data_IF_166374534270
#
_entry.id   IF_166374534270
#
_cell.length_a   1.000
_cell.length_b   1.000
_cell.length_c   1.000
_cell.angle_alpha   90.00
_cell.angle_beta   90.00
_cell.angle_gamma   90.00
#
_symmetry.space_group_name_H-M   'P 1'
#
loop_
_entity.id
_entity.type
_entity.pdbx_description
1 polymer ?
#
# COMPACT_ATOMS: atom_id res chain seq x y z
N UNK A 1 56.43 22.08 -4.04
CA UNK A 1 55.50 21.41 -4.90
C UNK A 1 54.67 21.08 -3.43
N UNK A 2 53.09 21.05 -3.67
CA UNK A 2 52.13 21.24 -2.83
C UNK A 2 51.41 19.88 -3.47
N UNK A 3 51.42 18.44 -2.70
CA UNK A 3 50.74 17.41 -2.67
C UNK A 3 49.38 17.69 -2.93
N UNK A 4 48.27 17.38 -3.55
CA UNK A 4 46.70 17.06 -3.34
C UNK A 4 46.57 16.30 -2.39
N UNK A 5 45.81 17.08 -1.11
CA UNK A 5 45.37 15.96 -0.53
C UNK A 5 44.64 15.21 -0.91
N UNK A 6 44.63 13.99 -0.89
CA UNK A 6 42.91 12.91 -1.42
C UNK A 6 41.88 12.84 -0.42
N UNK A 7 40.95 13.64 -0.72
CA UNK A 7 39.61 13.93 -0.31
C UNK A 7 38.93 12.53 0.18
N UNK A 8 38.56 12.52 0.97
CA UNK A 8 38.58 10.72 1.23
C UNK A 8 37.22 10.37 0.77
N UNK A 9 37.24 9.23 -0.24
CA UNK A 9 36.13 9.17 -0.89
C UNK A 9 35.24 8.14 0.10
N UNK A 10 34.52 8.68 0.89
CA UNK A 10 33.46 7.29 1.58
C UNK A 10 32.46 7.03 0.18
N UNK A 11 32.90 5.62 0.75
CA UNK A 11 32.35 4.96 -0.15
C UNK A 11 30.22 5.01 -0.26
N UNK A 12 29.88 5.37 -1.83
CA UNK A 12 28.72 6.04 -1.16
C UNK A 12 27.81 4.69 -0.79
N UNK A 13 27.96 3.39 -0.43
CA UNK A 13 27.92 2.31 0.68
C UNK A 13 27.54 2.55 2.13
N UNK A 14 28.56 3.76 2.51
CA UNK A 14 28.44 4.02 3.99
C UNK A 14 28.09 5.14 4.25
N UNK A 15 27.06 5.67 3.23
CA UNK A 15 26.39 7.17 3.57
C UNK A 15 24.61 6.51 3.38
N UNK A 16 24.70 5.14 3.00
CA UNK A 16 22.98 4.80 3.05
C UNK A 16 22.60 4.43 4.39
N UNK A 17 22.10 5.12 5.05
CA UNK A 17 21.07 4.78 6.21
C UNK A 17 20.60 3.88 6.13
N UNK A 18 20.63 2.56 6.78
CA UNK A 18 19.17 2.08 7.11
C UNK A 18 17.95 2.74 7.89
N UNK A 19 16.75 2.27 7.40
CA UNK A 19 15.93 2.73 7.71
C UNK A 19 15.04 1.33 8.90
N UNK A 20 15.16 2.16 9.73
CA UNK A 20 14.48 0.97 11.02
C UNK A 20 13.18 0.56 10.81
N UNK A 21 12.83 -1.12 11.21
CA UNK A 21 11.39 -1.35 10.96
C UNK A 21 10.40 -0.99 12.30
N UNK A 22 11.10 -0.14 12.99
CA UNK A 22 9.66 0.51 14.29
C UNK A 22 9.35 1.55 13.31
N UNK A 23 10.15 2.48 12.31
CA UNK A 23 10.12 3.65 11.53
C UNK A 23 8.69 2.70 10.42
N UNK A 24 9.55 1.69 9.84
CA UNK A 24 8.45 1.35 8.87
C UNK A 24 6.87 1.35 9.31
N UNK A 25 6.66 0.24 10.78
CA UNK A 25 5.92 0.45 11.25
C UNK A 25 5.03 1.30 12.03
N UNK A 26 5.74 2.58 12.48
CA UNK A 26 5.07 3.75 12.69
C UNK A 26 4.44 4.18 11.36
N UNK A 27 5.44 4.69 10.40
CA UNK A 27 4.48 5.16 9.23
C UNK A 27 3.12 4.47 8.49
N UNK A 28 3.56 2.75 8.63
CA UNK A 28 2.10 2.38 8.18
C UNK A 28 0.66 2.38 9.01
N UNK A 29 1.18 1.98 10.30
CA UNK A 29 0.04 2.74 11.09
C UNK A 29 -0.30 3.95 11.14
N UNK A 30 0.41 5.02 10.83
CA UNK A 30 -0.14 6.27 10.49
C UNK A 30 -1.31 6.01 9.38
N UNK A 31 -0.56 5.86 8.22
CA UNK A 31 -1.01 5.52 7.04
C UNK A 31 -2.72 5.18 6.71
N UNK A 32 -2.46 4.00 8.10
CA UNK A 32 -3.83 3.44 7.90
C UNK A 32 -4.54 4.58 8.84
N UNK A 33 -4.63 4.56 10.02
CA UNK A 33 -5.05 5.51 10.76
C UNK A 33 -5.70 7.01 9.88
N UNK A 34 -4.82 7.64 8.95
CA UNK A 34 -5.59 8.61 8.40
C UNK A 34 -6.22 8.62 7.47
N UNK A 35 -6.05 7.27 6.77
CA UNK A 35 -6.87 6.71 5.82
C UNK A 35 -8.41 5.95 6.51
N UNK A 36 -7.98 5.82 7.62
CA UNK A 36 -9.81 5.44 8.30
C UNK A 36 -10.92 6.49 8.96
N UNK A 37 -9.40 7.80 8.84
CA UNK A 37 -10.60 8.96 9.39
C UNK A 37 -10.86 9.49 8.22
N UNK A 38 -10.26 9.61 7.00
CA UNK A 38 -10.83 10.39 5.68
C UNK A 38 -12.12 9.17 5.18
N UNK A 39 -12.14 7.83 5.44
CA UNK A 39 -12.82 6.86 5.07
C UNK A 39 -14.34 6.71 6.12
N UNK A 40 -14.19 7.05 7.09
CA UNK A 40 -14.85 7.55 8.20
C UNK A 40 -15.83 8.77 7.94
N UNK A 41 -14.54 10.07 7.65
CA UNK A 41 -15.47 11.42 7.11
C UNK A 41 -16.55 11.28 6.18
N UNK A 42 -15.63 10.42 4.76
CA UNK A 42 -16.57 9.93 3.47
C UNK A 42 -18.08 8.76 4.17
N UNK A 43 -18.17 8.37 5.45
CA UNK A 43 -19.40 7.66 5.59
C UNK A 43 -18.85 6.11 4.85
N UNK A 44 -17.89 5.92 4.47
CA UNK A 44 -17.70 4.71 3.52
C UNK A 44 -17.35 3.76 4.84
N UNK A 45 -16.84 4.04 5.56
CA UNK A 45 -16.49 3.28 7.29
C UNK A 45 -17.12 3.32 8.19
N UNK A 46 -18.18 2.90 9.05
CA UNK A 46 -18.74 3.08 10.06
C UNK A 46 -18.48 3.22 11.24
N UNK A 47 -18.62 3.93 12.78
CA UNK A 47 -18.37 3.70 13.83
C UNK A 47 -18.99 1.93 14.04
N UNK A 48 -20.00 1.58 13.72
CA UNK A 48 -20.29 -0.17 13.64
C UNK A 48 -19.28 -1.00 12.99
N UNK A 49 -18.57 -0.62 12.04
CA UNK A 49 -17.71 -1.64 11.32
C UNK A 49 -16.27 -1.48 12.51
N UNK A 50 -15.83 -0.57 13.43
CA UNK A 50 -14.95 -0.22 14.35
C UNK A 50 -15.47 -1.63 15.38
N UNK A 51 -16.45 -1.01 15.79
CA UNK A 51 -17.10 -2.08 17.03
C UNK A 51 -17.10 -3.27 17.01
N UNK A 52 -17.49 -3.83 16.00
CA UNK A 52 -17.88 -5.18 14.96
C UNK A 52 -16.38 -5.69 15.17
N UNK A 53 -15.19 -5.47 14.48
CA UNK A 53 -13.55 -5.32 13.95
C UNK A 53 -13.31 -5.55 15.54
N UNK A 54 -13.38 -5.21 16.46
CA UNK A 54 -12.85 -4.95 18.36
C UNK A 54 -13.62 -6.16 18.83
N UNK A 55 -15.15 -6.34 18.24
CA UNK A 55 -15.60 -8.03 19.09
C UNK A 55 -15.40 -9.11 18.21
N UNK A 56 -15.13 -8.63 16.84
CA UNK A 56 -14.73 -10.02 16.25
C UNK A 56 -13.48 -10.81 16.28
N UNK A 57 -13.88 -11.55 17.13
CA UNK A 57 -12.17 -12.81 17.93
C UNK A 57 -12.38 -13.72 16.49
N UNK A 58 -11.67 -12.65 15.41
CA UNK A 58 -11.53 -13.29 14.25
C UNK A 58 -12.60 -13.99 13.39
N UNK A 59 -13.48 -13.73 13.45
CA UNK A 59 -14.54 -14.00 12.38
C UNK A 59 -14.44 -12.85 10.83
N UNK A 60 -14.99 -13.03 9.81
CA UNK A 60 -14.86 -12.47 8.62
C UNK A 60 -16.35 -10.74 8.97
N UNK A 61 -16.30 -10.96 10.26
CA UNK A 61 -17.43 -9.63 10.33
C UNK A 61 -16.63 -8.14 10.42
N UNK A 62 -15.10 -8.66 10.98
CA UNK A 62 -14.52 -7.46 10.93
C UNK A 62 -13.50 -7.51 9.85
N UNK A 63 -13.78 -8.07 8.82
CA UNK A 63 -12.87 -8.10 7.61
C UNK A 63 -12.15 -6.07 6.82
N UNK A 64 -13.51 -5.79 6.75
CA UNK A 64 -13.18 -4.84 6.02
C UNK A 64 -11.97 -3.55 7.09
N UNK A 65 -12.20 -3.42 8.28
CA UNK A 65 -11.60 -3.09 9.25
C UNK A 65 -9.88 -3.69 9.11
N UNK A 66 -10.08 -4.81 9.50
CA UNK A 66 -8.90 -5.76 9.63
C UNK A 66 -7.83 -6.18 8.69
N UNK A 67 -8.63 -5.79 7.51
CA UNK A 67 -7.71 -6.34 6.15
C UNK A 67 -8.19 -5.06 5.09
N UNK A 68 -8.77 -4.95 5.01
CA UNK A 68 -9.70 -4.13 3.81
C UNK A 68 -8.70 -2.91 3.86
N UNK A 69 -9.17 -2.04 5.11
CA UNK A 69 -8.22 -0.26 5.78
C UNK A 69 -6.98 -0.64 5.60
N UNK A 70 -5.81 -1.38 6.04
CA UNK A 70 -4.93 -1.55 5.71
C UNK A 70 -4.11 -2.29 4.47
N UNK A 71 -4.81 -2.72 3.53
CA UNK A 71 -5.00 -2.80 2.05
C UNK A 71 -4.98 -1.88 1.57
N UNK A 72 -6.01 -0.97 1.30
CA UNK A 72 -6.60 0.24 0.83
C UNK A 72 -5.50 1.03 1.46
N UNK A 73 -4.95 1.27 2.73
CA UNK A 73 -4.00 1.89 2.57
C UNK A 73 -2.39 1.92 2.40
N UNK A 74 -2.15 0.79 2.40
CA UNK A 74 -0.95 0.42 1.34
C UNK A 74 -0.81 0.37 -0.22
N UNK A 75 -2.28 0.20 -0.70
CA UNK A 75 -2.90 0.50 -2.27
C UNK A 75 -2.52 2.43 -2.09
N UNK A 76 -2.93 2.94 -1.37
CA UNK A 76 -2.63 4.41 -1.63
C UNK A 76 -1.24 5.02 -1.44
N UNK A 77 -0.47 4.09 -0.49
CA UNK A 77 1.16 4.15 -0.66
C UNK A 77 1.70 3.93 -2.01
N UNK A 78 1.70 3.08 -2.18
CA UNK A 78 1.81 2.24 -4.11
C UNK A 78 1.71 3.55 -4.94
N UNK A 79 0.39 4.12 -5.21
CA UNK A 79 0.34 4.96 -6.02
C UNK A 79 0.77 6.11 -5.82
N UNK A 80 0.80 6.48 -5.17
CA UNK A 80 1.78 8.00 -4.27
C UNK A 80 3.14 7.20 -4.41
N UNK A 81 3.90 6.48 -4.47
CA UNK A 81 5.19 6.12 -5.28
C UNK A 81 5.33 6.37 -6.51
N UNK A 82 4.10 5.43 -6.83
CA UNK A 82 4.14 5.14 -8.56
C UNK A 82 4.35 7.23 -9.23
N UNK A 83 3.39 7.55 -8.35
CA UNK A 83 2.88 9.47 -8.80
C UNK A 83 4.29 9.66 -9.09
N UNK A 84 5.07 9.86 -8.32
CA UNK A 84 6.27 10.45 -7.15
C UNK A 84 7.28 10.03 -8.65
N UNK A 85 7.67 8.90 -9.46
CA UNK A 85 8.66 8.09 -9.49
C UNK A 85 9.49 7.84 -8.87
N UNK A 86 8.82 7.40 -7.87
CA UNK A 86 9.93 6.51 -6.72
C UNK A 86 10.18 5.67 -7.22
N UNK A 87 11.74 5.37 -7.03
CA UNK A 87 12.41 3.42 -7.44
C UNK A 87 11.59 2.49 -6.28
N UNK A 88 11.38 3.10 -4.69
CA UNK A 88 10.91 2.37 -3.82
C UNK A 88 10.01 2.62 -3.72
N UNK A 89 9.62 2.65 -2.01
CA UNK A 89 8.47 2.71 -1.39
C UNK A 89 8.39 4.00 -0.77
N UNK A 90 7.69 4.63 -0.67
CA UNK A 90 7.69 6.25 -0.97
C UNK A 90 6.40 6.04 0.69
N UNK A 91 7.23 6.70 2.01
CA UNK A 91 6.59 6.45 3.21
C UNK A 91 6.14 7.76 3.34
N UNK A 92 4.99 8.08 4.33
CA UNK A 92 4.43 9.22 4.71
C UNK A 92 5.49 10.56 5.08
N UNK A 93 6.25 10.17 5.67
CA UNK A 93 7.47 11.24 6.10
C UNK A 93 8.46 11.34 5.31
N UNK A 94 8.17 10.76 3.85
CA UNK A 94 8.72 11.47 2.80
C UNK A 94 10.03 10.40 3.22
N UNK A 95 9.97 9.36 3.40
CA UNK A 95 11.51 8.37 3.57
C UNK A 95 11.22 7.60 2.32
N UNK A 96 11.88 7.37 1.42
CA UNK A 96 11.81 6.35 0.61
C UNK A 96 12.95 5.09 1.23
N UNK A 97 11.82 3.94 0.78
CA UNK A 97 12.65 2.52 0.77
C UNK A 97 12.49 1.87 0.14
N UNK A 98 14.31 1.52 -0.25
CA UNK A 98 14.55 0.61 -1.48
C UNK A 98 15.67 -0.56 -1.01
N UNK A 99 16.17 -1.24 -1.93
CA UNK A 99 16.53 -2.39 -2.02
C UNK A 99 18.10 -1.61 -1.10
N UNK A 100 18.35 -0.60 -1.22
CA UNK A 100 19.58 -0.23 -0.32
C UNK A 100 19.65 0.15 1.40
N UNK A 101 17.99 1.12 1.30
CA UNK A 101 18.05 1.35 2.58
C UNK A 101 17.57 0.51 3.62
N UNK A 102 16.67 -1.10 2.72
CA UNK A 102 15.89 -1.22 3.78
C UNK A 102 15.96 -1.96 4.37
N UNK A 103 14.91 -2.11 6.21
CA UNK A 103 15.70 -2.63 7.03
C UNK A 103 16.09 -4.25 6.57
N UNK A 104 17.47 -4.58 7.65
CA UNK A 104 17.70 -6.08 7.32
C UNK A 104 17.07 -7.34 8.33
N UNK A 105 15.77 -6.95 7.70
CA UNK A 105 14.54 -7.73 8.61
C UNK A 105 14.38 -8.75 8.02
N UNK A 106 14.06 -10.12 8.68
CA UNK A 106 14.00 -11.30 7.74
C UNK A 106 12.55 -11.57 7.30
N UNK A 107 11.60 -10.43 7.88
CA UNK A 107 10.11 -10.44 7.68
C UNK A 107 9.97 -9.27 6.15
N UNK A 108 10.46 -8.20 6.25
CA UNK A 108 10.62 -7.26 5.31
C UNK A 108 11.42 -7.74 4.10
N UNK A 109 12.70 -8.28 4.11
CA UNK A 109 13.02 -8.96 3.01
C UNK A 109 12.31 -10.28 2.51
N UNK A 110 11.52 -11.05 3.15
CA UNK A 110 10.21 -11.38 2.47
C UNK A 110 9.20 -10.97 1.56
N UNK A 111 8.79 -9.57 2.53
CA UNK A 111 7.69 -9.16 1.53
C UNK A 111 8.01 -7.97 0.49
N UNK A 112 9.47 -7.58 0.56
CA UNK A 112 9.77 -6.06 0.15
C UNK A 112 9.49 -6.72 -1.36
N UNK A 113 10.13 -7.91 -2.04
CA UNK A 113 10.28 -8.06 -2.78
C UNK A 113 8.96 -8.30 -3.66
N UNK A 114 7.67 -8.91 -3.32
CA UNK A 114 6.33 -8.96 -3.93
C UNK A 114 5.44 -8.28 -3.88
N UNK A 115 5.65 -6.91 -3.10
CA UNK A 115 5.69 -5.70 -2.73
C UNK A 115 6.14 -4.41 -4.18
N UNK A 116 7.58 -4.66 -4.35
CA UNK A 116 7.96 -3.89 -5.46
C UNK A 116 7.38 -4.49 -7.03
N UNK A 117 7.61 -6.14 -7.24
CA UNK A 117 6.68 -6.48 -8.06
C UNK A 117 4.84 -6.36 -8.04
N UNK A 118 4.41 -6.02 -7.14
CA UNK A 118 2.79 -5.56 -7.10
C UNK A 118 3.11 -4.00 -7.73
N UNK A 119 4.25 -3.28 -7.04
CA UNK A 119 3.96 -2.01 -7.72
C UNK A 119 4.35 -1.63 -8.90
N UNK A 120 4.64 -3.01 -9.80
CA UNK A 120 5.14 -2.81 -11.07
C UNK A 120 4.35 -3.02 -11.59
N UNK A 121 3.59 -4.22 -11.48
CA UNK A 121 2.57 -4.41 -11.87
C UNK A 121 2.01 -2.93 -12.36
N UNK A 122 1.20 -2.34 -11.15
CA UNK A 122 0.27 -1.29 -11.28
C UNK A 122 0.94 -0.28 -12.14
N UNK A 123 2.08 -0.19 -11.96
CA UNK A 123 2.26 0.76 -13.10
C UNK A 123 2.95 0.69 -14.37
N UNK A 124 3.00 -0.47 -14.59
CA UNK A 124 3.01 -0.88 -15.80
C UNK A 124 1.36 -1.12 -16.77
N UNK A 125 0.72 -1.48 -16.23
CA UNK A 125 -0.70 -1.32 -16.38
C UNK A 125 -1.60 -0.14 -16.94
N UNK A 126 -1.05 0.79 -16.46
CA UNK A 126 -1.57 2.39 -16.49
C UNK A 126 -2.87 2.44 -16.39
N UNK A 127 -3.40 1.83 -15.24
CA UNK A 127 -4.63 1.97 -14.41
C UNK A 127 -5.30 3.80 -15.01
N UNK A 128 -6.54 3.99 -15.53
CA UNK A 128 -6.80 5.13 -15.33
C UNK A 128 -7.99 5.64 -14.07
N UNK A 129 -8.31 6.90 -13.74
CA UNK A 129 -8.29 7.40 -12.64
C UNK A 129 -9.63 6.35 -12.26
N UNK A 130 -10.53 6.26 -12.98
CA UNK A 130 -11.88 5.46 -12.82
C UNK A 130 -11.37 4.02 -12.51
N UNK A 131 -10.72 3.52 -12.92
CA UNK A 131 -10.28 2.06 -12.53
C UNK A 131 -9.29 1.72 -11.37
N UNK A 132 -8.61 2.89 -10.96
CA UNK A 132 -7.66 2.93 -9.74
C UNK A 132 -8.83 2.98 -8.41
N UNK A 133 -10.07 3.59 -8.80
CA UNK A 133 -11.17 3.61 -7.99
C UNK A 133 -11.98 2.50 -8.19
N UNK A 134 -11.99 1.46 -9.24
CA UNK A 134 -12.11 0.16 -8.66
C UNK A 134 -11.52 -0.64 -7.69
N UNK A 135 -10.20 -0.34 -8.26
CA UNK A 135 -9.04 -1.44 -7.36
C UNK A 135 -9.48 -0.86 -6.01
N UNK A 136 -9.35 0.32 -5.63
CA UNK A 136 -9.64 0.61 -4.58
C UNK A 136 -10.88 -0.03 -3.21
N UNK A 137 -11.84 0.12 -4.22
CA UNK A 137 -13.32 -1.13 -4.34
C UNK A 137 -13.02 -2.05 -3.95
N UNK A 138 -12.66 -3.08 -4.46
CA UNK A 138 -11.82 -4.10 -4.59
C UNK A 138 -11.40 -4.45 -3.27
N UNK A 139 -10.04 -4.28 -3.19
CA UNK A 139 -9.46 -3.67 -2.21
C UNK A 139 -9.80 -3.72 -0.57
N UNK A 140 -10.44 -2.51 -0.34
CA UNK A 140 -11.55 -2.17 0.89
C UNK A 140 -12.72 -3.07 1.26
N UNK A 141 -13.07 -3.53 0.12
CA UNK A 141 -13.93 -4.76 0.78
C UNK A 141 -14.36 -5.77 0.30
N UNK A 142 -12.82 -6.52 -0.40
CA UNK A 142 -13.08 -7.42 -0.79
C UNK A 142 -13.91 -8.45 -1.49
N UNK A 143 -14.27 -9.12 -0.70
CA UNK A 143 -15.84 -9.95 -1.08
C UNK A 143 -16.79 -9.72 -0.83
N UNK A 144 -17.25 -8.02 -0.02
CA UNK A 144 -18.57 -7.76 0.57
C UNK A 144 -18.97 -6.75 -0.55
N UNK A 145 -19.68 -6.99 -1.70
CA UNK A 145 -20.50 -6.53 -2.67
C UNK A 145 -21.29 -6.02 -2.55
N UNK A 146 -22.22 -5.89 -1.45
CA UNK A 146 -23.22 -4.58 -0.95
C UNK A 146 -22.48 -3.46 -0.11
N UNK A 147 -21.73 -4.11 0.22
CA UNK A 147 -20.61 -2.34 0.48
C UNK A 147 -19.77 -1.97 -0.47
N UNK A 148 -19.25 -2.47 -1.92
CA UNK A 148 -18.75 -2.14 -2.86
C UNK A 148 -19.59 -1.58 -3.73
N UNK A 149 -20.76 -1.74 -3.79
CA UNK A 149 -22.31 -1.23 -4.54
C UNK A 149 -22.51 -0.02 -3.85
N UNK A 150 -22.79 0.11 -2.93
CA UNK A 150 -23.43 0.91 -1.91
C UNK A 150 -22.10 2.03 -1.78
N UNK A 151 -20.88 2.32 -2.19
CA UNK A 151 -19.85 2.91 -2.23
C UNK A 151 -19.68 3.64 -3.82
N UNK A 152 -20.58 4.90 -3.50
CA UNK A 152 -20.19 5.55 -5.59
C UNK A 152 -19.19 5.99 -4.76
N UNK A 153 -17.54 6.00 -5.19
CA UNK A 153 -16.64 6.61 -5.68
C UNK A 153 -16.17 6.70 -7.14
N UNK A 154 -17.10 7.18 -7.92
CA UNK A 154 -17.08 7.18 -9.67
C UNK A 154 -16.04 6.10 -10.21
N UNK A 155 -15.77 5.07 -9.51
CA UNK A 155 -15.32 3.88 -10.18
C UNK A 155 -15.75 3.40 -11.39
N UNK A 156 -15.00 3.12 -12.64
CA UNK A 156 -15.41 2.75 -14.14
C UNK A 156 -15.30 1.61 -14.24
N UNK A 157 -15.89 0.54 -14.40
CA UNK A 157 -15.94 -1.10 -14.85
C UNK A 157 -15.54 -0.96 -16.26
N UNK A 158 -14.20 -1.94 -16.68
CA UNK A 158 -13.91 -1.96 -18.22
C UNK A 158 -14.79 -2.78 -18.73
N UNK A 159 -14.91 -2.04 -20.58
CA UNK A 159 -15.50 -2.91 -21.08
C UNK A 159 -14.84 -4.35 -21.79
N UNK A 160 -13.16 -3.77 -21.43
CA UNK A 160 -12.59 -4.86 -21.86
C UNK A 160 -12.13 -6.05 -20.65
N UNK A 161 -12.58 -7.79 -21.24
CA UNK A 161 -12.87 -8.17 -20.05
C UNK A 161 -11.50 -8.68 -19.47
N UNK A 162 -10.41 -8.38 -20.22
CA UNK A 162 -9.07 -8.79 -19.76
C UNK A 162 -8.35 -7.86 -19.16
N UNK A 163 -9.02 -6.70 -18.95
CA UNK A 163 -8.67 -5.51 -18.19
C UNK A 163 -9.58 -5.55 -17.30
N UNK A 164 -10.48 -5.89 -17.11
CA UNK A 164 -11.05 -6.58 -15.64
C UNK A 164 -10.38 -7.69 -14.76
N UNK A 165 -9.76 -8.54 -15.71
CA UNK A 165 -9.10 -9.59 -14.32
C UNK A 165 -7.77 -9.00 -14.14
N UNK A 166 -6.81 -8.08 -15.57
CA UNK A 166 -6.24 -7.38 -14.33
C UNK A 166 -6.18 -7.32 -13.26
N UNK A 167 -7.24 -6.19 -13.14
CA UNK A 167 -7.67 -5.60 -11.85
C UNK A 167 -7.99 -6.61 -11.04
N UNK A 168 -9.02 -7.20 -10.96
CA UNK A 168 -8.61 -8.29 -10.23
C UNK A 168 -7.81 -9.19 -9.68
N UNK A 169 -7.17 -9.68 -10.62
CA UNK A 169 -5.87 -9.84 -10.36
C UNK A 169 -4.64 -9.61 -9.32
N UNK A 170 -4.64 -8.25 -9.45
CA UNK A 170 -3.98 -7.38 -8.50
C UNK A 170 -4.88 -7.40 -7.34
N UNK A 171 -6.03 -7.15 -7.09
CA UNK A 171 -7.09 -7.01 -6.07
C UNK A 171 -6.25 -8.55 -5.00
N UNK A 172 -6.83 -9.71 -5.99
CA UNK A 172 -6.42 -10.68 -5.12
C UNK A 172 -5.07 -10.97 -4.48
N UNK A 173 -3.79 -10.06 -5.17
CA UNK A 173 -2.49 -10.20 -4.77
C UNK A 173 -2.55 -9.24 -2.91
N UNK A 174 -3.49 -8.69 -3.11
CA UNK A 174 -3.50 -7.78 -1.38
C UNK A 174 -4.44 -8.83 -0.46
N UNK A 175 -5.89 -9.73 -0.96
CA UNK A 175 -5.98 -10.43 -0.12
C UNK A 175 -5.35 -12.22 0.29
N UNK A 176 -4.50 -12.51 -1.10
CA UNK A 176 -3.79 -13.31 -0.91
C UNK A 176 -2.66 -13.50 0.56
N UNK A 177 -2.02 -12.59 0.99
CA UNK A 177 -1.23 -12.30 2.18
C UNK A 177 -1.94 -12.55 3.68
N UNK A 178 -3.40 -12.66 3.65
CA UNK A 178 -4.07 -13.03 5.21
C UNK A 178 -4.33 -14.23 5.10
N UNK A 179 -4.55 -15.30 4.19
CA UNK A 179 -5.14 -16.81 3.99
C UNK A 179 -3.59 -17.31 4.47
#
# INVERSE_FOLDING_TARGET
MLMPTLARSVSVREAIKEVKMVQVWTNVMKSCEIRGKELLEAKVITSLDLCEWLKAKGSNEGAIIGVGLPCYSFLQTLLVSIRSGSNGLLMLDNVEINSLNRPKDKLLDWFFNPIMVLKEQIRVIKLGDGEVKLLEKLVLFGTNLERMDAWDNGSIVPRDSLRAAQIEGISRRFDSYYT
#
